data_IF_388053795656
#
_entry.id   IF_388053795656
#
_cell.length_a   1.000
_cell.length_b   1.000
_cell.length_c   1.000
_cell.angle_alpha   90.00
_cell.angle_beta   90.00
_cell.angle_gamma   90.00
#
_symmetry.space_group_name_H-M   'P 1'
#
loop_
_entity.id
_entity.type
_entity.pdbx_description
1 polymer ?
#
# COMPACT_ATOMS: atom_id res chain seq x y z
N UNK A 1 31.60 -20.50 -3.66
CA UNK A 1 30.00 -19.86 -3.31
C UNK A 1 28.93 -20.53 -3.78
N UNK A 2 28.26 -21.41 -3.42
CA UNK A 2 26.72 -21.70 -4.21
C UNK A 2 26.08 -20.35 -3.78
N UNK A 3 25.19 -19.93 -5.09
CA UNK A 3 23.94 -18.89 -4.64
C UNK A 3 22.96 -19.84 -4.51
N UNK A 4 22.55 -19.41 -2.98
CA UNK A 4 21.36 -20.35 -2.28
C UNK A 4 20.14 -19.95 -3.64
N UNK A 5 19.38 -21.02 -4.14
CA UNK A 5 18.48 -20.62 -4.71
C UNK A 5 17.14 -20.98 -4.32
N UNK A 6 16.44 -19.86 -4.20
CA UNK A 6 15.14 -19.96 -3.03
C UNK A 6 14.25 -20.85 -4.19
N UNK A 7 13.53 -21.63 -3.63
CA UNK A 7 13.00 -22.56 -4.35
C UNK A 7 11.46 -22.23 -5.07
N UNK A 8 10.62 -22.57 -6.02
CA UNK A 8 9.95 -21.72 -7.00
C UNK A 8 8.37 -22.25 -5.90
N UNK A 9 7.31 -21.51 -6.26
CA UNK A 9 6.54 -21.56 -5.42
C UNK A 9 5.74 -23.03 -5.99
N UNK A 10 4.42 -24.09 -5.64
CA UNK A 10 3.67 -24.75 -6.36
C UNK A 10 2.25 -24.51 -6.48
N UNK A 11 1.89 -25.53 -7.17
CA UNK A 11 0.54 -24.59 -7.91
C UNK A 11 -0.45 -24.87 -6.49
N UNK A 12 -0.14 -25.65 -5.68
CA UNK A 12 -0.81 -25.98 -4.71
C UNK A 12 -0.68 -25.22 -3.54
N UNK A 13 0.22 -24.42 -3.54
CA UNK A 13 0.70 -23.61 -2.22
C UNK A 13 -0.10 -22.35 -2.33
N UNK A 14 -0.85 -22.01 -1.15
CA UNK A 14 -1.23 -20.72 -0.58
C UNK A 14 -0.69 -19.91 -1.20
N UNK A 15 -1.53 -18.36 -1.56
CA UNK A 15 -0.99 -17.07 -1.88
C UNK A 15 -0.35 -16.25 -1.09
N UNK A 16 -0.21 -16.40 0.21
CA UNK A 16 0.80 -16.03 1.69
C UNK A 16 2.14 -16.78 1.41
N UNK A 17 2.07 -18.18 0.84
CA UNK A 17 3.65 -18.84 0.54
C UNK A 17 3.91 -18.08 -0.83
N UNK A 18 3.19 -17.73 -2.20
CA UNK A 18 3.93 -17.39 -3.51
C UNK A 18 4.41 -16.21 -2.85
N UNK A 19 3.62 -15.74 -2.51
CA UNK A 19 3.79 -13.77 -2.31
C UNK A 19 5.47 -13.60 -1.41
N UNK A 20 5.52 -14.57 -0.44
CA UNK A 20 6.64 -14.58 0.53
C UNK A 20 7.86 -14.94 -0.33
N UNK A 21 7.91 -16.31 -0.82
CA UNK A 21 8.79 -16.75 -1.83
C UNK A 21 9.24 -15.78 -2.96
N UNK A 22 8.53 -14.51 -3.81
CA UNK A 22 8.46 -14.33 -4.75
C UNK A 22 9.76 -12.93 -4.52
N UNK A 23 8.56 -12.16 -3.43
CA UNK A 23 9.35 -11.37 -2.54
C UNK A 23 10.81 -11.49 -1.69
N UNK A 24 10.77 -12.88 -1.40
CA UNK A 24 12.15 -13.40 -0.36
C UNK A 24 13.07 -13.17 -1.86
N UNK A 25 12.99 -14.06 -2.90
CA UNK A 25 13.57 -13.56 -4.35
C UNK A 25 13.67 -12.53 -4.50
N UNK A 26 13.37 -11.67 -5.11
CA UNK A 26 13.16 -9.99 -5.24
C UNK A 26 14.19 -9.45 -4.10
N UNK A 27 13.94 -9.41 -3.12
CA UNK A 27 15.23 -8.92 -1.82
C UNK A 27 16.70 -9.74 -1.84
N UNK A 28 16.75 -11.28 -2.65
CA UNK A 28 17.92 -11.81 -2.71
C UNK A 28 18.69 -11.13 -3.77
N UNK A 29 17.94 -10.90 -4.62
CA UNK A 29 18.22 -10.33 -6.12
C UNK A 29 18.72 -8.57 -5.88
N UNK A 30 18.34 -7.83 -4.72
CA UNK A 30 18.56 -6.86 -4.65
C UNK A 30 19.84 -6.84 -3.89
N UNK A 31 20.13 -7.76 -3.50
CA UNK A 31 21.32 -8.20 -2.35
C UNK A 31 20.87 -8.32 -0.87
N UNK A 32 19.55 -7.78 -0.46
CA UNK A 32 19.02 -7.75 0.67
C UNK A 32 19.19 -8.84 1.56
N UNK A 33 19.56 -9.58 1.80
CA UNK A 33 20.20 -11.17 2.74
C UNK A 33 18.86 -11.20 4.03
N UNK A 34 19.40 -10.12 4.64
CA UNK A 34 18.16 -10.80 6.05
C UNK A 34 16.55 -10.12 5.69
N UNK A 35 16.87 -9.13 4.63
CA UNK A 35 15.08 -9.11 4.25
C UNK A 35 14.45 -10.46 3.43
N UNK A 36 15.40 -11.00 2.55
CA UNK A 36 15.09 -12.38 1.99
C UNK A 36 14.91 -13.50 2.90
N UNK A 37 15.60 -13.56 4.30
CA UNK A 37 15.40 -14.29 5.07
C UNK A 37 14.14 -14.22 6.31
N UNK A 38 13.75 -13.02 6.03
CA UNK A 38 12.52 -12.82 6.98
C UNK A 38 11.36 -13.51 5.89
N UNK A 39 11.24 -12.58 4.87
CA UNK A 39 10.28 -13.57 4.07
C UNK A 39 10.48 -15.11 4.24
N UNK A 40 11.39 -15.59 3.90
CA UNK A 40 11.55 -16.96 3.85
C UNK A 40 10.73 -17.42 5.31
N UNK A 41 11.24 -17.06 6.50
CA UNK A 41 10.69 -17.53 7.67
C UNK A 41 9.06 -17.33 7.74
N UNK A 42 8.86 -15.71 6.93
CA UNK A 42 7.02 -16.15 6.84
C UNK A 42 6.68 -17.18 5.94
N UNK A 43 7.06 -17.58 4.65
CA UNK A 43 6.63 -18.89 3.54
C UNK A 43 7.12 -20.01 4.65
N UNK A 44 7.79 -20.27 5.56
CA UNK A 44 7.84 -21.59 6.65
C UNK A 44 6.64 -21.80 7.25
N UNK A 45 6.16 -20.81 8.19
CA UNK A 45 5.26 -20.62 8.98
C UNK A 45 3.64 -21.10 8.10
N UNK A 46 3.71 -20.22 6.98
CA UNK A 46 2.32 -20.37 6.09
C UNK A 46 2.40 -21.34 5.44
N UNK A 47 3.80 -22.43 5.06
CA UNK A 47 3.37 -23.46 4.91
C UNK A 47 2.72 -24.36 5.73
N UNK A 48 3.42 -24.14 7.15
CA UNK A 48 2.54 -25.30 8.39
C UNK A 48 1.64 -25.35 8.56
N UNK A 49 1.14 -24.00 8.60
CA UNK A 49 -0.07 -23.21 9.03
C UNK A 49 -1.44 -23.81 7.91
N UNK A 50 -0.76 -24.30 6.87
CA UNK A 50 -1.30 -25.28 5.67
C UNK A 50 -1.28 -26.61 6.03
N UNK A 51 -0.65 -27.46 7.08
CA UNK A 51 0.02 -28.77 6.91
C UNK A 51 1.07 -29.22 6.03
N UNK A 52 1.68 -28.60 6.02
CA UNK A 52 2.69 -28.72 4.25
C UNK A 52 3.73 -28.81 5.56
N UNK A 53 3.95 -29.80 6.49
CA UNK A 53 5.77 -30.08 6.75
C UNK A 53 6.75 -30.08 5.86
N UNK A 54 6.24 -31.10 4.75
CA UNK A 54 7.38 -31.17 3.98
C UNK A 54 7.91 -29.75 2.51
N UNK A 55 6.90 -29.38 2.68
CA UNK A 55 7.51 -27.93 1.77
C UNK A 55 8.10 -27.03 2.75
N UNK A 56 7.47 -27.16 4.29
CA UNK A 56 7.89 -26.43 5.45
C UNK A 56 9.47 -26.49 5.61
N UNK A 57 9.74 -27.93 5.68
CA UNK A 57 11.44 -28.25 5.61
C UNK A 57 12.48 -27.77 4.53
N UNK A 58 11.78 -27.99 3.27
CA UNK A 58 12.19 -27.70 2.21
C UNK A 58 12.64 -25.75 2.06
N UNK A 59 11.42 -25.01 2.70
CA UNK A 59 12.14 -23.64 3.01
C UNK A 59 13.24 -23.49 4.27
N UNK A 60 13.07 -24.36 5.34
CA UNK A 60 14.16 -23.90 5.92
C UNK A 60 15.49 -24.90 6.04
N UNK A 61 15.58 -25.79 5.13
CA UNK A 61 17.04 -25.78 4.74
C UNK A 61 17.42 -24.90 4.07
N UNK A 62 16.47 -24.11 2.79
CA UNK A 62 17.05 -22.57 2.31
C UNK A 62 17.21 -21.54 3.01
N UNK A 63 16.21 -21.63 4.33
CA UNK A 63 16.73 -20.23 4.95
C UNK A 63 17.91 -21.05 5.85
N UNK A 64 19.00 -22.27 6.35
CA UNK A 64 20.15 -22.29 7.01
C UNK A 64 20.98 -22.05 6.42
N UNK A 65 20.96 -22.45 4.64
CA UNK A 65 21.60 -22.21 3.38
C UNK A 65 22.23 -20.71 3.72
N UNK A 66 20.99 -19.82 3.48
CA UNK A 66 20.98 -18.17 3.74
C UNK A 66 21.39 -17.96 5.20
N UNK A 67 21.72 -18.81 6.27
CA UNK A 67 22.60 -18.41 7.19
C UNK A 67 21.06 -17.60 8.78
N UNK A 68 19.83 -18.02 8.04
CA UNK A 68 18.97 -17.70 8.95
C UNK A 68 18.56 -18.06 10.21
N UNK A 69 19.48 -19.37 10.42
CA UNK A 69 19.40 -20.37 11.38
C UNK A 69 17.61 -21.03 11.50
N UNK A 70 17.89 -22.20 12.27
CA UNK A 70 16.97 -22.82 12.47
C UNK A 70 15.67 -22.72 13.32
N UNK A 71 14.89 -22.81 13.00
CA UNK A 71 13.80 -22.10 14.27
C UNK A 71 13.45 -23.21 15.38
N UNK A 72 14.51 -22.94 16.54
CA UNK A 72 14.28 -23.91 17.61
C UNK A 72 12.47 -23.63 18.23
N UNK A 73 11.73 -24.26 18.11
CA UNK A 73 10.47 -23.44 18.61
C UNK A 73 10.61 -23.64 20.11
N UNK A 74 11.25 -22.77 20.97
CA UNK A 74 11.37 -22.78 21.77
C UNK A 74 11.02 -21.03 22.64
N UNK A 75 10.60 -20.25 21.82
CA UNK A 75 10.07 -18.96 22.17
C UNK A 75 8.80 -18.49 21.40
N UNK A 76 7.76 -19.09 21.98
CA UNK A 76 6.44 -18.87 21.97
C UNK A 76 6.40 -17.91 23.49
N UNK A 77 6.66 -16.55 23.52
CA UNK A 77 6.05 -15.33 24.96
C UNK A 77 7.54 -15.08 25.29
N UNK A 78 8.15 -13.98 24.91
CA UNK A 78 8.65 -12.80 25.32
C UNK A 78 9.18 -11.89 24.15
N UNK A 79 8.74 -11.11 23.47
CA UNK A 79 9.40 -10.40 22.56
C UNK A 79 7.83 -9.43 21.86
N UNK A 80 7.12 -9.10 22.99
CA UNK A 80 6.36 -8.32 22.14
C UNK A 80 6.03 -7.45 23.61
N UNK A 81 6.68 -6.41 23.99
CA UNK A 81 5.85 -4.96 24.87
C UNK A 81 7.26 -5.26 25.78
N UNK A 82 8.22 -5.01 26.01
CA UNK A 82 8.62 -4.00 27.22
C UNK A 82 9.97 -2.80 26.11
N UNK A 83 10.24 -1.80 26.74
CA UNK A 83 11.42 -0.91 26.20
C UNK A 83 11.28 -0.15 24.69
N UNK A 84 10.14 0.20 23.92
CA UNK A 84 10.45 1.88 23.20
C UNK A 84 9.26 2.25 24.07
N UNK A 85 9.11 2.57 25.72
CA UNK A 85 8.15 3.54 26.00
C UNK A 85 9.38 4.81 26.27
N UNK A 86 9.40 5.74 25.00
CA UNK A 86 9.89 7.19 24.63
C UNK A 86 9.12 7.72 23.80
N UNK A 87 7.34 7.40 23.63
CA UNK A 87 6.56 8.22 23.02
C UNK A 87 6.82 9.28 24.00
N UNK A 88 7.41 10.38 23.83
CA UNK A 88 6.77 11.74 24.43
C UNK A 88 5.70 11.77 23.86
N UNK A 89 4.79 12.25 24.75
CA UNK A 89 3.78 12.79 24.36
C UNK A 89 3.70 14.05 24.63
N UNK A 90 4.08 15.16 23.47
CA UNK A 90 4.36 16.51 23.64
C UNK A 90 3.37 17.16 22.68
N UNK A 91 2.34 17.07 23.46
CA UNK A 91 1.15 17.47 23.20
C UNK A 91 1.70 18.53 21.98
N UNK A 92 1.21 18.12 20.36
CA UNK A 92 1.16 19.54 19.44
C UNK A 92 -0.13 20.33 19.84
N UNK A 93 -0.42 20.56 20.16
CA UNK A 93 -1.75 21.74 20.62
C UNK A 93 -1.21 22.81 19.57
N UNK A 94 -1.29 22.27 18.56
CA UNK A 94 -1.39 23.68 17.25
C UNK A 94 -2.69 25.00 17.46
N UNK A 95 -2.04 25.34 18.59
CA UNK A 95 -2.27 27.52 18.09
C UNK A 95 -2.01 27.70 17.11
N UNK A 96 -3.58 28.27 16.57
CA UNK A 96 -3.61 29.01 15.27
C UNK A 96 -3.06 30.24 15.67
N UNK A 97 -2.36 30.78 14.55
CA UNK A 97 -2.04 32.08 14.85
C UNK A 97 -2.63 32.77 14.88
N UNK A 98 -3.24 33.48 16.09
CA UNK A 98 -4.13 35.04 16.00
C UNK A 98 -3.43 36.05 15.03
N UNK A 99 -3.87 35.82 13.81
CA UNK A 99 -4.02 37.04 13.49
C UNK A 99 -4.46 38.41 13.93
N UNK A 100 -3.75 39.64 14.03
CA UNK A 100 -4.54 40.50 14.64
C UNK A 100 -5.03 41.11 13.33
N UNK A 101 -6.31 41.49 13.89
CA UNK A 101 -7.66 41.93 13.75
C UNK A 101 -7.10 43.65 12.92
N UNK A 102 -6.75 44.40 12.08
CA UNK A 102 -6.50 44.83 11.83
C UNK A 102 -8.10 46.32 11.96
N UNK A 103 -7.52 46.17 13.45
CA UNK A 103 -8.57 47.54 13.58
C UNK A 103 -9.12 48.71 12.74
N UNK A 104 -10.13 49.40 12.63
CA UNK A 104 -11.15 50.39 11.93
C UNK A 104 -10.30 51.38 12.80
N UNK A 105 -8.91 52.27 12.52
CA UNK A 105 -8.65 53.57 12.28
C UNK A 105 -8.29 54.34 11.17
N UNK A 106 -9.46 55.14 10.54
CA UNK A 106 -9.84 56.09 10.08
C UNK A 106 -8.36 57.41 9.82
N UNK A 107 -7.61 57.52 8.97
CA UNK A 107 -7.18 59.04 8.83
C UNK A 107 -8.02 59.89 7.97
N UNK A 108 -9.00 60.46 8.13
CA UNK A 108 -9.55 61.57 7.59
C UNK A 108 -9.14 62.41 6.78
N UNK A 109 -7.98 62.10 5.96
CA UNK A 109 -7.55 63.65 5.44
C UNK A 109 -7.20 63.53 3.32
N UNK A 110 -8.05 64.39 3.06
CA UNK A 110 -7.78 64.76 1.73
C UNK A 110 -6.46 65.31 1.06
N UNK A 111 -6.25 65.42 -0.20
CA UNK A 111 -6.46 65.35 -1.68
C UNK A 111 -5.32 65.30 -2.22
N UNK A 112 -5.10 64.10 -3.12
CA UNK A 112 -3.70 64.26 -4.13
C UNK A 112 -3.63 63.92 -5.06
N UNK A 113 -3.84 64.52 -6.05
CA UNK A 113 -3.81 63.99 -7.00
C UNK A 113 -3.76 63.02 -8.34
N UNK A 114 -4.43 63.46 -9.98
CA UNK A 114 -4.52 62.42 -10.84
C UNK A 114 -3.08 61.70 -11.01
N UNK A 115 -2.74 60.78 -11.11
CA UNK A 115 -0.89 60.15 -12.11
C UNK A 115 -1.96 58.85 -12.60
N UNK A 116 -2.33 58.65 -13.81
CA UNK A 116 -2.50 58.26 -14.74
C UNK A 116 -1.65 57.27 -14.89
N UNK A 117 -1.44 56.38 -14.27
CA UNK A 117 -0.34 54.64 -14.45
C UNK A 117 -1.27 53.72 -15.32
N UNK A 118 -0.43 53.47 -16.23
CA UNK A 118 -0.63 52.51 -17.19
C UNK A 118 -1.69 51.72 -16.94
N UNK A 119 -2.19 51.00 -17.76
CA UNK A 119 -3.24 49.81 -17.64
C UNK A 119 -1.74 48.14 -17.59
N UNK A 120 -2.02 47.88 -16.28
CA UNK A 120 -1.15 46.81 -16.19
C UNK A 120 -2.31 45.67 -17.13
N UNK A 121 -1.55 44.55 -17.67
CA UNK A 121 -1.60 43.86 -18.68
C UNK A 121 -2.45 42.65 -17.57
N UNK A 122 -3.55 42.80 -17.64
CA UNK A 122 -4.46 41.68 -16.75
C UNK A 122 -3.63 39.91 -17.32
N UNK A 123 -3.05 39.57 -16.14
CA UNK A 123 -2.26 37.92 -15.97
C UNK A 123 -3.67 36.88 -16.60
N UNK A 124 -3.37 36.32 -17.45
CA UNK A 124 -4.27 35.90 -18.06
C UNK A 124 -4.71 34.39 -16.97
N UNK A 125 -5.67 33.82 -16.50
CA UNK A 125 -5.59 33.00 -15.57
C UNK A 125 -5.03 32.04 -15.90
N UNK A 126 -4.34 31.26 -14.92
CA UNK A 126 -3.49 29.49 -15.49
C UNK A 126 -5.07 28.68 -16.08
N UNK A 127 -4.61 28.11 -17.20
CA UNK A 127 -5.52 27.41 -18.03
C UNK A 127 -5.34 26.05 -16.99
N UNK A 128 -6.82 25.51 -17.03
CA UNK A 128 -6.58 24.67 -16.10
C UNK A 128 -5.36 23.50 -16.68
N UNK A 129 -4.90 23.36 -15.22
CA UNK A 129 -3.67 21.89 -15.46
C UNK A 129 -4.77 20.48 -15.72
N UNK A 130 -4.12 19.82 -16.40
CA UNK A 130 -4.69 18.57 -16.84
C UNK A 130 -4.69 18.47 -15.23
N UNK A 131 -5.94 17.70 -14.47
CA UNK A 131 -5.49 16.99 -13.52
C UNK A 131 -5.21 15.44 -13.90
N UNK A 132 -4.97 15.08 -11.96
CA UNK A 132 -4.26 14.08 -11.95
C UNK A 132 -5.13 12.49 -12.51
N UNK A 133 -4.31 11.90 -14.00
CA UNK A 133 -5.14 10.81 -14.47
C UNK A 133 -5.81 9.89 -13.48
N UNK A 134 -7.05 10.49 -14.16
CA UNK A 134 -8.73 9.32 -13.17
C UNK A 134 -8.91 8.18 -14.02
N UNK A 135 -8.87 6.69 -12.81
CA UNK A 135 -8.85 5.86 -13.33
C UNK A 135 -10.65 5.34 -13.05
N UNK A 136 -11.47 4.90 -13.94
CA UNK A 136 -13.09 4.71 -14.17
C UNK A 136 -12.83 3.81 -13.49
N UNK A 137 -13.63 3.36 -12.33
CA UNK A 137 -13.87 2.34 -11.83
C UNK A 137 -14.88 1.68 -12.31
N UNK A 138 -15.43 0.56 -12.45
CA UNK A 138 -16.74 -0.43 -12.44
C UNK A 138 -17.21 -0.96 -11.33
N UNK A 139 -18.25 -1.01 -11.00
CA UNK A 139 -18.81 -1.79 -10.08
C UNK A 139 -19.18 -3.16 -10.44
N UNK A 140 -18.61 -4.13 -9.74
CA UNK A 140 -18.85 -6.12 -10.46
C UNK A 140 -18.93 -6.65 -8.85
N UNK A 141 -20.27 -7.28 -9.59
CA UNK A 141 -20.19 -8.82 -8.37
C UNK A 141 -19.37 -9.80 -9.20
N UNK A 142 -18.49 -10.64 -8.14
CA UNK A 142 -17.51 -11.47 -8.14
C UNK A 142 -18.15 -12.78 -7.75
N UNK A 143 -17.67 -13.53 -8.31
CA UNK A 143 -18.07 -15.26 -7.76
C UNK A 143 -16.82 -15.97 -8.22
N UNK A 144 -16.94 -16.81 -6.83
CA UNK A 144 -15.54 -17.97 -7.26
C UNK A 144 -16.29 -18.87 -7.38
N UNK A 145 -15.89 -19.08 -8.90
CA UNK A 145 -16.36 -20.50 -9.81
C UNK A 145 -15.64 -22.01 -9.61
N UNK A 146 -16.18 -23.12 -9.54
CA UNK A 146 -15.56 -24.37 -9.55
C UNK A 146 -14.35 -24.69 -10.52
N UNK A 147 -13.55 -24.84 -9.95
CA UNK A 147 -11.75 -24.82 -10.30
C UNK A 147 -10.99 -23.52 -10.30
N UNK A 148 -11.51 -22.35 -9.19
CA UNK A 148 -10.55 -21.48 -8.72
C UNK A 148 -10.73 -20.46 -9.66
N UNK A 149 -11.45 -20.29 -11.03
CA UNK A 149 -12.01 -19.03 -11.24
C UNK A 149 -12.96 -18.20 -10.71
N UNK A 150 -12.57 -16.86 -11.34
CA UNK A 150 -13.83 -15.96 -10.73
C UNK A 150 -14.64 -15.21 -11.97
N UNK A 151 -15.90 -15.48 -11.24
CA UNK A 151 -17.10 -14.62 -12.60
C UNK A 151 -16.94 -13.34 -11.78
N UNK A 152 -17.17 -12.56 -12.94
CA UNK A 152 -17.13 -11.21 -13.02
C UNK A 152 -18.47 -11.05 -13.91
N UNK A 153 -19.36 -9.93 -13.00
CA UNK A 153 -20.37 -9.37 -13.68
C UNK A 153 -20.49 -8.16 -13.39
N UNK A 154 -20.94 -7.03 -14.62
CA UNK A 154 -21.14 -5.61 -14.13
C UNK A 154 -22.26 -5.32 -13.52
N UNK A 155 -22.03 -4.96 -12.34
CA UNK A 155 -23.33 -4.33 -11.07
C UNK A 155 -23.94 -2.75 -11.72
N UNK A 156 -25.14 -2.48 -11.97
CA UNK A 156 -25.58 -1.01 -12.31
C UNK A 156 -25.36 -0.58 -11.07
N UNK A 157 -25.29 1.10 -10.98
CA UNK A 157 -25.30 2.22 -10.01
C UNK A 157 -26.37 1.60 -8.43
N UNK A 158 -27.72 1.20 -8.71
CA UNK A 158 -28.39 0.50 -7.98
C UNK A 158 -28.48 -0.82 -7.94
N UNK A 159 -27.71 -1.09 -8.11
CA UNK A 159 -27.58 -2.88 -8.02
C UNK A 159 -26.35 -3.37 -7.03
N UNK A 160 -26.96 -4.21 -6.20
CA UNK A 160 -26.26 -4.84 -5.60
C UNK A 160 -25.79 -6.29 -5.67
N UNK A 161 -25.09 -7.17 -5.34
CA UNK A 161 -24.37 -8.12 -5.77
C UNK A 161 -25.52 -9.49 -5.14
N UNK A 162 -25.32 -10.46 -5.52
CA UNK A 162 -26.79 -11.22 -5.36
C UNK A 162 -26.34 -12.35 -4.69
N UNK A 163 -27.11 -12.77 -4.07
CA UNK A 163 -26.53 -13.98 -2.22
C UNK A 163 -25.73 -15.04 -3.04
N UNK A 164 -24.34 -14.58 -2.40
CA UNK A 164 -23.02 -15.73 -2.59
C UNK A 164 -22.41 -14.98 -3.38
N UNK A 165 -22.32 -13.93 -3.95
CA UNK A 165 -21.60 -12.91 -4.85
C UNK A 165 -21.00 -12.35 -4.35
N UNK A 166 -19.53 -11.60 -4.24
CA UNK A 166 -18.81 -9.87 -3.55
C UNK A 166 -19.15 -9.11 -4.71
N UNK A 167 -19.47 -8.23 -3.70
CA UNK A 167 -19.02 -6.43 -4.31
C UNK A 167 -17.86 -6.05 -4.20
N UNK A 168 -17.22 -5.40 -5.95
CA UNK A 168 -15.88 -5.57 -5.91
C UNK A 168 -15.67 -3.94 -6.82
N UNK A 169 -15.09 -3.51 -7.00
CA UNK A 169 -14.41 -2.12 -7.99
C UNK A 169 -13.42 -2.70 -8.79
N UNK A 170 -13.85 -2.92 -10.13
CA UNK A 170 -12.98 -3.12 -11.51
C UNK A 170 -12.32 -1.93 -11.52
N UNK A 171 -10.95 -1.57 -11.50
CA UNK A 171 -10.15 -0.87 -11.85
C UNK A 171 -9.36 -0.90 -12.88
N UNK A 172 -8.72 -0.13 -13.70
CA UNK A 172 -7.70 -0.55 -15.25
C UNK A 172 -6.47 -0.13 -14.37
N UNK A 173 -5.30 -1.32 -14.86
CA UNK A 173 -4.25 -0.34 -13.89
C UNK A 173 -3.64 0.55 -15.26
N UNK A 174 -3.93 0.63 -16.33
CA UNK A 174 -3.45 1.91 -16.68
C UNK A 174 -4.97 2.41 -17.38
N UNK A 175 -4.76 4.41 -17.10
CA UNK A 175 -5.62 5.13 -17.38
C UNK A 175 -6.06 5.33 -18.56
N UNK A 176 -7.14 5.37 -19.16
CA UNK A 176 -7.91 5.72 -19.95
C UNK A 176 -8.59 4.38 -20.75
N UNK A 177 -8.38 2.92 -20.44
CA UNK A 177 -9.12 1.69 -20.77
C UNK A 177 -10.23 2.09 -20.39
N UNK A 178 -11.09 1.63 -21.01
CA UNK A 178 -12.67 1.72 -21.16
C UNK A 178 -12.85 0.00 -20.95
N UNK A 179 -13.69 -0.56 -19.97
CA UNK A 179 -14.49 -1.40 -19.89
C UNK A 179 -15.84 -1.49 -21.10
N UNK A 180 -14.75 -2.18 -22.08
CA UNK A 180 -16.39 -2.45 -23.35
C UNK A 180 -17.34 -3.31 -23.03
#
# INVERSE_FOLDING_TARGET
>A
MRDPKIPVADADDDDEVVVALETARTELERGSRDSAIRWLRRAVRAAQEQGRAGRAAAFEAVLVELGGGTFSALEEGDAVLSDVDDFTDETIVDEAPKLPLPGSSRPRGAPVTKIATAPTPVARPPRPSKGPPTYGAVRVSVKRALGGKWEVRPLGERESAPAGEEEALLVPLKPGVKFG
#
